data_IF_425772244676
#
_entry.id   IF_425772244676
#
_cell.length_a   1.000
_cell.length_b   1.000
_cell.length_c   1.000
_cell.angle_alpha   90.00
_cell.angle_beta   90.00
_cell.angle_gamma   90.00
#
_symmetry.space_group_name_H-M   'P 1'
#
loop_
_entity.id
_entity.type
_entity.pdbx_description
1 polymer ?
#
# COMPACT_ATOMS: atom_id res chain seq x y z
N UNK A 1 -26.87 -26.38 -19.16
CA UNK A 1 -25.91 -26.99 -17.84
C UNK A 1 -24.66 -26.77 -17.73
N UNK A 2 -23.81 -27.33 -18.63
CA UNK A 2 -22.20 -27.18 -19.00
C UNK A 2 -21.49 -25.69 -18.63
N UNK A 3 -22.67 -24.97 -19.57
CA UNK A 3 -21.43 -23.66 -19.75
C UNK A 3 -21.60 -23.12 -18.21
N UNK A 4 -22.44 -23.47 -17.35
CA UNK A 4 -23.11 -22.48 -15.94
C UNK A 4 -22.30 -23.68 -14.89
N UNK A 5 -22.20 -24.57 -15.27
CA UNK A 5 -20.70 -25.56 -14.68
C UNK A 5 -19.34 -24.67 -14.94
N UNK A 6 -18.93 -23.99 -16.41
CA UNK A 6 -17.52 -23.52 -16.46
C UNK A 6 -17.17 -22.49 -15.95
N UNK A 7 -18.53 -21.56 -15.69
CA UNK A 7 -18.70 -19.92 -14.74
C UNK A 7 -18.22 -20.38 -13.87
N UNK A 8 -19.16 -21.02 -12.98
CA UNK A 8 -19.11 -21.97 -11.48
C UNK A 8 -17.45 -22.24 -11.08
N UNK A 9 -17.19 -23.12 -11.93
CA UNK A 9 -15.32 -23.23 -11.55
C UNK A 9 -14.94 -22.03 -11.88
N UNK A 10 -14.86 -21.36 -12.81
CA UNK A 10 -14.33 -20.50 -13.03
C UNK A 10 -14.04 -19.03 -11.93
N UNK A 11 -15.70 -18.80 -11.73
CA UNK A 11 -15.53 -17.99 -10.13
C UNK A 11 -15.00 -18.47 -9.13
N UNK A 12 -14.90 -19.99 -8.96
CA UNK A 12 -14.21 -20.49 -7.86
C UNK A 12 -13.16 -20.27 -8.02
N UNK A 13 -12.11 -20.69 -8.63
CA UNK A 13 -10.59 -20.72 -9.16
C UNK A 13 -9.94 -19.51 -8.83
N UNK A 14 -11.10 -18.48 -9.51
CA UNK A 14 -10.75 -16.68 -8.96
C UNK A 14 -10.75 -16.14 -7.72
N UNK A 15 -12.00 -16.56 -7.46
CA UNK A 15 -11.61 -16.33 -5.61
C UNK A 15 -10.90 -17.18 -4.84
N UNK A 16 -10.43 -18.49 -5.17
CA UNK A 16 -9.40 -19.13 -4.37
C UNK A 16 -7.99 -18.20 -4.42
N UNK A 17 -7.57 -17.79 -5.28
CA UNK A 17 -7.13 -17.40 -6.11
C UNK A 17 -6.81 -15.69 -5.34
N UNK A 18 -7.27 -14.98 -5.71
CA UNK A 18 -7.62 -13.67 -5.00
C UNK A 18 -7.56 -13.82 -3.64
N UNK A 19 -7.58 -15.00 -2.67
CA UNK A 19 -7.44 -15.16 -1.49
C UNK A 19 -6.01 -15.68 -1.32
N UNK A 20 -5.43 -15.98 -2.06
CA UNK A 20 -4.70 -16.99 -1.64
C UNK A 20 -3.26 -15.24 -1.59
N UNK A 21 -3.12 -14.41 -2.89
CA UNK A 21 -2.98 -12.95 -3.16
C UNK A 21 -3.21 -12.59 -1.90
N UNK A 22 -3.48 -12.46 -1.34
CA UNK A 22 -4.28 -11.47 -0.28
C UNK A 22 -3.55 -12.33 0.90
N UNK A 23 -3.53 -13.39 1.02
CA UNK A 23 -2.71 -14.16 2.14
C UNK A 23 -1.53 -13.62 1.80
N UNK A 24 -0.57 -14.00 1.12
CA UNK A 24 0.90 -13.92 0.50
C UNK A 24 1.28 -12.38 0.82
N UNK A 25 0.32 -11.29 0.55
CA UNK A 25 0.01 -9.80 1.10
C UNK A 25 0.40 -9.87 2.72
N UNK A 26 -0.31 -10.58 3.58
CA UNK A 26 -0.80 -10.49 5.08
C UNK A 26 0.42 -10.34 5.80
N UNK A 27 1.49 -11.41 5.26
CA UNK A 27 2.39 -11.92 6.03
C UNK A 27 3.91 -10.91 5.64
N UNK A 28 3.97 -10.34 4.42
CA UNK A 28 5.04 -8.99 4.25
C UNK A 28 4.50 -7.87 5.31
N UNK A 29 3.41 -7.65 4.56
CA UNK A 29 2.89 -6.74 5.55
C UNK A 29 2.74 -6.58 7.23
N UNK A 30 3.01 -7.65 7.47
CA UNK A 30 3.06 -7.83 9.08
C UNK A 30 4.44 -7.24 9.59
N UNK A 31 5.39 -7.81 8.81
CA UNK A 31 6.85 -7.94 8.50
C UNK A 31 7.08 -6.56 8.50
N UNK A 32 7.15 -5.75 7.39
CA UNK A 32 7.04 -4.48 7.05
C UNK A 32 6.41 -3.45 8.18
N UNK A 33 5.25 -3.30 8.76
CA UNK A 33 4.74 -2.74 10.18
C UNK A 33 5.73 -2.90 11.17
N UNK A 34 6.41 -4.15 11.25
CA UNK A 34 7.40 -4.32 12.59
C UNK A 34 8.05 -3.23 12.39
N UNK A 35 9.08 -3.18 11.27
CA UNK A 35 9.77 -1.90 10.65
C UNK A 35 9.36 -0.50 11.23
N UNK A 36 8.18 -0.03 11.37
CA UNK A 36 7.47 1.38 11.06
C UNK A 36 8.27 1.98 12.90
N UNK A 37 8.26 2.69 13.29
CA UNK A 37 8.24 3.50 14.17
C UNK A 37 7.59 3.06 14.89
N UNK A 38 7.00 3.31 16.53
CA UNK A 38 6.35 3.45 16.93
C UNK A 38 5.61 4.93 17.26
N UNK A 39 6.33 5.83 17.29
CA UNK A 39 6.06 7.06 16.75
C UNK A 39 6.60 7.98 15.81
N UNK A 40 6.07 7.76 14.97
CA UNK A 40 6.75 8.47 13.55
C UNK A 40 6.74 10.24 13.31
N UNK A 41 8.23 10.36 12.89
CA UNK A 41 8.56 11.60 12.92
C UNK A 41 6.97 12.20 11.95
N UNK A 42 6.58 13.43 12.21
CA UNK A 42 5.57 14.13 11.30
C UNK A 42 6.31 15.12 9.52
N UNK A 43 5.62 14.90 9.02
CA UNK A 43 5.81 15.33 8.13
C UNK A 43 6.36 16.94 7.73
N UNK A 44 7.29 17.51 7.72
CA UNK A 44 7.71 18.69 7.52
C UNK A 44 8.44 19.67 6.39
N UNK A 45 7.56 20.70 5.70
CA UNK A 45 8.58 21.21 4.74
C UNK A 45 10.25 21.12 4.67
N UNK A 46 10.40 21.51 5.69
CA UNK A 46 12.01 21.38 6.29
C UNK A 46 12.97 20.11 5.80
N UNK A 47 11.83 18.87 6.22
CA UNK A 47 12.91 17.53 5.41
C UNK A 47 12.80 17.55 3.73
N UNK A 48 12.57 18.43 3.43
CA UNK A 48 12.58 18.24 1.73
C UNK A 48 13.16 19.70 1.56
N UNK A 49 13.97 20.78 2.41
CA UNK A 49 14.55 21.93 1.92
C UNK A 49 15.74 21.75 0.58
N UNK A 50 16.45 20.63 0.90
CA UNK A 50 17.51 20.08 0.19
C UNK A 50 17.52 19.65 -1.39
N UNK A 51 16.66 18.94 -1.53
CA UNK A 51 15.79 18.42 -2.74
C UNK A 51 15.33 19.82 -3.66
N UNK A 52 15.93 19.24 -5.18
CA UNK A 52 15.72 20.35 -5.89
C UNK A 52 14.11 20.42 -6.07
N UNK A 53 14.04 21.43 -6.76
CA UNK A 53 12.46 22.09 -6.64
C UNK A 53 11.43 21.55 -7.18
N UNK A 54 11.77 20.35 -8.59
CA UNK A 54 10.66 19.62 -8.62
C UNK A 54 10.24 18.62 -7.64
N UNK A 55 11.34 17.93 -6.92
CA UNK A 55 11.00 17.23 -5.85
C UNK A 55 10.31 17.73 -4.65
N UNK A 56 10.84 19.11 -4.09
CA UNK A 56 9.91 19.54 -2.83
C UNK A 56 8.97 20.06 -3.15
N UNK A 57 8.63 20.97 -4.47
CA UNK A 57 7.27 21.46 -4.92
C UNK A 57 6.11 20.19 -4.66
N UNK A 58 6.83 18.70 -5.31
CA UNK A 58 5.65 17.06 -5.26
C UNK A 58 5.21 17.71 -4.08
N UNK A 59 6.29 17.21 -2.99
CA UNK A 59 6.15 16.63 -1.73
C UNK A 59 5.43 17.62 -0.43
N UNK A 60 6.07 19.01 -1.00
CA UNK A 60 4.69 20.16 -0.21
C UNK A 60 3.43 20.26 -0.53
N UNK A 61 3.27 19.71 -1.74
CA UNK A 61 1.53 20.07 -2.36
C UNK A 61 0.96 18.10 -1.95
N UNK A 62 1.66 17.31 -2.03
CA UNK A 62 0.71 15.69 -1.79
C UNK A 62 1.16 15.36 -0.74
N UNK A 63 1.34 15.92 0.50
CA UNK A 63 1.70 15.99 1.51
C UNK A 63 1.73 17.08 2.83
N UNK A 64 0.06 16.79 3.35
CA UNK A 64 0.21 17.73 4.54
C UNK A 64 0.76 17.71 5.34
N UNK A 65 1.73 18.91 6.14
CA UNK A 65 2.14 19.68 7.21
C UNK A 65 1.60 18.64 8.56
N UNK A 66 2.36 18.26 9.09
CA UNK A 66 2.16 17.65 10.43
C UNK A 66 1.72 15.91 9.88
N UNK A 67 1.13 15.61 8.87
CA UNK A 67 1.31 14.11 8.58
C UNK A 67 2.35 12.82 9.09
N UNK A 68 2.04 11.98 9.89
CA UNK A 68 3.06 11.16 10.68
C UNK A 68 2.90 10.01 9.32
N UNK A 69 4.52 9.98 9.11
CA UNK A 69 5.31 9.72 8.22
C UNK A 69 5.60 8.14 8.35
#
# INVERSE_FOLDING_TARGET
MVLGGVIGLALVALLAWRQADAWSMRGEMERLRAFQPANPPRFSAQMVVELPEPARRFFTFAIAEGTPL
#
